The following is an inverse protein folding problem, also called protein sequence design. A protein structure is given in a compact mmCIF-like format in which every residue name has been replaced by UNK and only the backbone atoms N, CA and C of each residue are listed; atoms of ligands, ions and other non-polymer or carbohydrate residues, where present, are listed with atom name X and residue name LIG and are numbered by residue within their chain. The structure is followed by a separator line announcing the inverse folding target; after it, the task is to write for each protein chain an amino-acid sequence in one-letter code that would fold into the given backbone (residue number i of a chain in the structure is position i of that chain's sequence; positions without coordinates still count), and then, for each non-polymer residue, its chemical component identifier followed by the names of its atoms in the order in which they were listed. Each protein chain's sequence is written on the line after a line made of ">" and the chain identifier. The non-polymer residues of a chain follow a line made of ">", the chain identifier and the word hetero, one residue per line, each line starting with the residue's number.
data_IF_443698748994
#
_entry.id   IF_443698748994
#
_cell.length_a   1.000
_cell.length_b   1.000
_cell.length_c   1.000
_cell.angle_alpha   90.00
_cell.angle_beta   90.00
_cell.angle_gamma   90.00
#
_symmetry.space_group_name_H-M   'P 1'
#
loop_
_entity.id
_entity.type
_entity.pdbx_description
1 polymer ?
#
# COMPACT_ATOMS: atom_id res chain seq x y z
N UNK A 1 -9.74 -7.72 -8.37
CA UNK A 1 -11.14 -7.85 -8.06
C UNK A 1 -11.88 -6.88 -7.35
N UNK A 2 -11.44 -7.08 -5.90
CA UNK A 2 -12.69 -6.60 -4.76
C UNK A 2 -12.93 -5.32 -5.02
N UNK A 3 -12.02 -3.96 -5.61
CA UNK A 3 -12.39 -2.85 -5.79
C UNK A 3 -14.17 -2.87 -6.95
N UNK A 4 -13.93 -3.80 -7.68
CA UNK A 4 -14.57 -4.06 -8.83
C UNK A 4 -15.79 -4.61 -8.39
N UNK A 5 -15.94 -5.21 -8.13
CA UNK A 5 -17.07 -6.07 -7.24
C UNK A 5 -17.93 -5.63 -6.12
N UNK A 6 -17.15 -5.24 -5.27
CA UNK A 6 -18.16 -4.82 -3.61
C UNK A 6 -17.93 -3.34 -4.28
N UNK A 7 -17.23 -2.60 -4.83
CA UNK A 7 -17.63 -0.89 -4.52
C UNK A 7 -17.73 -0.22 -5.80
N UNK A 8 -17.38 -0.98 -6.96
CA UNK A 8 -17.96 -0.59 -8.65
C UNK A 8 -17.04 0.47 -8.86
N UNK A 9 -15.84 0.32 -8.42
CA UNK A 9 -14.24 1.42 -8.67
C UNK A 9 -13.63 0.41 -10.06
N UNK A 10 -13.55 0.89 -11.13
CA UNK A 10 -12.88 0.52 -11.89
C UNK A 10 -11.62 1.43 -12.58
N UNK A 11 -10.60 1.37 -11.71
CA UNK A 11 -9.49 2.54 -11.72
C UNK A 11 -8.85 2.31 -13.72
N UNK A 12 -8.46 1.32 -13.94
CA UNK A 12 -7.79 1.05 -15.03
C UNK A 12 -8.81 1.70 -16.42
N UNK A 13 -9.96 2.14 -16.19
CA UNK A 13 -10.95 3.01 -17.85
C UNK A 13 -10.90 4.30 -17.03
N UNK A 14 -10.65 4.68 -16.01
CA UNK A 14 -10.42 6.06 -15.57
C UNK A 14 -8.99 6.75 -16.03
N UNK A 15 -9.28 8.06 -16.76
CA UNK A 15 -7.75 9.18 -16.50
C UNK A 15 -8.00 9.66 -15.65
N UNK A 16 -6.60 8.96 -14.72
CA UNK A 16 -6.40 8.85 -13.49
C UNK A 16 -4.91 9.60 -13.41
N UNK A 17 -4.41 10.47 -12.83
CA UNK A 17 -2.84 11.12 -13.09
C UNK A 17 -2.38 10.15 -11.78
N UNK A 18 -2.75 9.14 -10.95
CA UNK A 18 -2.44 8.63 -10.12
C UNK A 18 -3.79 8.01 -8.92
N UNK A 19 -3.01 6.31 -8.55
CA UNK A 19 -4.29 5.80 -7.04
C UNK A 19 -3.57 5.17 -6.37
N UNK A 20 -4.37 5.64 -5.02
CA UNK A 20 -4.50 5.28 -3.94
C UNK A 20 -5.20 4.28 -3.35
N UNK A 21 -4.63 3.26 -3.45
CA UNK A 21 -5.64 1.83 -2.66
C UNK A 21 -5.54 1.84 -1.44
N UNK A 22 -6.49 1.69 -0.95
CA UNK A 22 -6.86 1.51 0.69
C UNK A 22 -6.17 -0.14 0.84
N UNK A 23 -5.07 -0.77 0.99
CA UNK A 23 -4.79 -2.02 1.07
C UNK A 23 -4.50 -2.32 2.60
N UNK A 24 -5.68 -1.96 3.13
CA UNK A 24 -5.67 -2.55 4.72
C UNK A 24 -5.68 -3.95 5.15
N UNK A 25 -4.37 -4.55 5.18
CA UNK A 25 -4.52 -6.17 5.39
C UNK A 25 -5.53 -6.54 6.56
N UNK A 26 -5.20 -5.94 7.97
CA UNK A 26 -6.17 -6.09 8.66
C UNK A 26 -7.41 -6.36 8.95
N UNK A 27 -8.26 -5.32 8.03
CA UNK A 27 -9.55 -5.22 7.90
C UNK A 27 -10.22 -7.14 6.47
N UNK A 28 -8.85 -7.20 6.03
CA UNK A 28 -9.14 -8.46 5.60
C UNK A 28 -8.63 -10.07 5.67
N UNK A 29 -8.33 -9.26 7.37
CA UNK A 29 -7.14 -10.75 7.55
C UNK A 29 -6.34 -11.72 7.40
N UNK A 30 -5.41 -10.75 6.75
CA UNK A 30 -4.55 -10.99 6.02
C UNK A 30 -3.19 -10.90 6.74
N UNK A 31 -2.02 -11.25 6.25
CA UNK A 31 -0.53 -11.29 7.00
C UNK A 31 -0.21 -9.73 5.87
N UNK A 32 1.11 -8.96 6.65
CA UNK A 32 1.58 -7.92 6.60
C UNK A 32 2.12 -8.57 4.57
N UNK A 33 2.46 -9.85 4.35
CA UNK A 33 3.26 -10.40 3.28
C UNK A 33 2.23 -9.79 1.33
N UNK A 34 0.85 -10.18 2.35
CA UNK A 34 -0.25 -9.82 1.23
C UNK A 34 -0.58 -8.43 0.50
N UNK A 35 0.16 -7.63 1.23
CA UNK A 35 0.30 -6.14 0.54
C UNK A 35 0.98 -6.30 -0.47
N UNK A 36 2.08 -7.25 -0.61
CA UNK A 36 2.84 -7.39 -1.89
C UNK A 36 1.69 -7.86 -2.95
N UNK A 37 1.65 -9.06 -2.78
CA UNK A 37 0.42 -9.42 -3.53
C UNK A 37 -0.86 -8.43 -4.55
N UNK A 38 -1.53 -7.92 -3.33
CA UNK A 38 -2.38 -6.77 -3.65
C UNK A 38 -1.95 -6.05 -4.45
N UNK A 39 -0.43 -5.43 -4.08
CA UNK A 39 -0.01 -4.36 -5.01
C UNK A 39 0.27 -4.83 -6.35
N UNK A 40 0.82 -5.72 -6.70
CA UNK A 40 1.10 -6.60 -7.83
C UNK A 40 -0.56 -7.17 -8.66
N UNK A 41 -1.17 -7.02 -7.94
CA UNK A 41 -2.33 -7.53 -8.47
C UNK A 41 -3.15 -6.07 -9.18
N UNK A 42 -2.83 -5.09 -8.61
CA UNK A 42 -3.12 -3.72 -8.94
C UNK A 42 -2.43 -3.19 -10.10
N UNK A 43 -0.97 -3.40 -9.90
CA UNK A 43 0.12 -3.14 -10.76
C UNK A 43 -0.32 -3.70 -12.10
N UNK A 44 -1.04 -4.99 -12.24
CA UNK A 44 -0.84 -5.49 -13.23
C UNK A 44 -2.43 -5.07 -13.96
N UNK A 45 -2.96 -4.42 -13.46
CA UNK A 45 -4.75 -3.98 -14.21
C UNK A 45 -4.64 -2.36 -14.65
N UNK A 46 -3.66 -1.75 -13.60
CA UNK A 46 -3.34 -0.31 -14.02
C UNK A 46 -2.19 0.06 -15.14
N UNK A 47 -2.18 1.18 -16.24
CA UNK A 47 -1.63 1.56 -16.71
C UNK A 47 -0.21 1.97 -16.67
N UNK A 48 0.63 1.47 -17.37
CA UNK A 48 2.15 2.27 -16.19
C UNK A 48 1.96 2.81 -16.26
N UNK A 49 1.97 4.45 -17.13
CA UNK A 49 1.63 5.59 -16.66
C UNK A 49 1.15 6.11 -15.44
N UNK A 50 0.03 5.03 -14.67
CA UNK A 50 -0.63 5.72 -13.06
C UNK A 50 0.06 4.87 -12.26
N UNK A 51 0.91 6.28 -11.57
CA UNK A 51 1.50 5.86 -10.23
C UNK A 51 0.67 5.42 -9.70
N UNK A 52 0.81 3.92 -8.82
CA UNK A 52 0.38 3.46 -7.88
C UNK A 52 0.68 4.01 -5.87
N UNK A 53 0.25 4.50 -5.04
CA UNK A 53 0.43 4.40 -3.34
C UNK A 53 -0.48 3.25 -2.88
N UNK A 54 0.26 2.86 -2.24
CA UNK A 54 -0.27 2.36 -0.88
C UNK A 54 -0.68 2.17 -0.22
N UNK A 55 -1.88 2.26 0.28
CA UNK A 55 -2.46 3.05 1.51
C UNK A 55 -2.37 2.37 2.85
N UNK A 56 -1.71 2.56 3.65
CA UNK A 56 -1.85 1.26 5.09
C UNK A 56 -2.59 2.27 5.78
N UNK A 57 -3.20 1.14 7.39
CA UNK A 57 -3.80 1.06 7.72
C UNK A 57 -2.89 1.25 8.80
N UNK A 58 -2.20 1.76 9.67
CA UNK A 58 -0.85 1.91 10.63
C UNK A 58 -1.44 1.71 12.34
N UNK A 59 -2.84 1.97 12.43
CA UNK A 59 -3.36 1.72 14.57
C UNK A 59 -3.46 0.42 14.30
N UNK A 60 -3.34 -0.62 13.61
CA UNK A 60 -3.31 -2.29 13.79
C UNK A 60 -1.83 -3.00 13.46
N UNK A 61 -1.02 -1.75 13.24
CA UNK A 61 0.53 -2.76 12.43
C UNK A 61 1.50 -2.00 13.52
N UNK A 62 2.47 -2.61 13.90
CA UNK A 62 3.70 -2.65 14.18
C UNK A 62 4.77 -1.58 13.51
N UNK A 63 6.33 -0.80 14.00
CA UNK A 63 6.67 -0.87 13.43
C UNK A 63 7.81 -1.16 12.33
N UNK A 64 7.53 -2.68 12.27
CA UNK A 64 8.13 -3.74 11.75
C UNK A 64 7.33 -4.16 10.36
N UNK A 65 6.24 -4.19 10.51
CA UNK A 65 5.33 -4.43 9.95
C UNK A 65 4.90 -3.07 8.87
N UNK A 66 5.29 -1.87 9.58
CA UNK A 66 4.93 -1.00 8.94
C UNK A 66 6.17 -0.81 7.54
N UNK A 67 8.06 -0.97 7.98
CA UNK A 67 8.53 -1.47 6.85
C UNK A 67 8.57 -2.62 6.52
N UNK A 68 8.14 -3.51 6.48
CA UNK A 68 7.77 -4.66 5.66
C UNK A 68 7.03 -4.53 4.59
N UNK A 69 5.80 -4.01 5.05
CA UNK A 69 4.57 -3.49 4.29
C UNK A 69 5.30 -2.74 2.95
N UNK A 70 5.85 -1.80 3.44
CA UNK A 70 6.64 -0.48 2.74
C UNK A 70 7.35 -1.51 1.46
N UNK A 71 8.71 -2.41 2.29
CA UNK A 71 9.40 -3.32 1.17
C UNK A 71 8.13 -3.91 -0.06
N UNK A 72 7.10 -5.19 0.56
CA UNK A 72 6.82 -5.66 0.22
C UNK A 72 6.10 -4.40 -0.95
N UNK A 73 5.13 -3.36 -0.56
CA UNK A 73 4.82 -2.23 -1.84
C UNK A 73 5.66 -2.23 -2.46
N UNK A 74 6.90 -1.80 -2.78
CA UNK A 74 7.66 -1.33 -3.70
C UNK A 74 8.49 -2.09 -4.59
N UNK A 75 8.83 -3.85 -3.81
CA UNK A 75 8.81 -4.62 -4.70
C UNK A 75 8.07 -4.83 -5.74
N UNK A 76 6.69 -4.58 -5.53
CA UNK A 76 5.81 -5.17 -6.20
C UNK A 76 5.26 -4.02 -7.10
N UNK A 77 6.09 -3.24 -7.29
CA UNK A 77 5.63 -1.79 -8.28
C UNK A 77 4.95 -0.80 -7.85
N UNK A 78 4.60 -0.66 -6.38
CA UNK A 78 4.11 0.65 -5.94
C UNK A 78 5.10 2.01 -6.53
N UNK A 79 4.39 3.42 -6.34
CA UNK A 79 5.51 4.29 -6.25
C UNK A 79 5.65 4.71 -5.30
N UNK A 80 5.22 4.50 -3.97
CA UNK A 80 5.10 4.52 -2.80
C UNK A 80 4.12 3.97 -1.76
N UNK A 81 4.11 4.40 -0.37
CA UNK A 81 3.11 4.34 0.05
C UNK A 81 2.43 5.47 0.67
N UNK A 82 1.01 5.42 1.55
CA UNK A 82 0.14 6.35 1.83
C UNK A 82 -0.37 6.13 3.42
N UNK A 83 0.18 7.00 4.03
CA UNK A 83 -0.14 6.48 5.47
C UNK A 83 -1.65 7.05 6.42
N UNK A 84 -2.46 6.07 6.91
CA UNK A 84 -3.39 6.57 7.06
C UNK A 84 -3.96 5.55 8.64
N UNK A 85 -4.17 6.96 10.00
CA UNK A 85 -4.28 7.86 9.55
C UNK A 85 -3.24 8.85 10.18
N UNK A 86 -3.13 10.23 9.73
CA UNK A 86 -1.64 10.90 9.97
C UNK A 86 -1.43 10.49 11.65
N UNK A 87 -2.52 10.38 12.18
CA UNK A 87 -2.04 10.41 13.52
C UNK A 87 -1.74 8.88 14.25
N UNK A 88 -1.74 8.04 13.00
CA UNK A 88 -1.07 6.40 13.35
C UNK A 88 0.45 6.12 13.69
N UNK A 89 1.02 7.16 13.44
CA UNK A 89 2.35 6.64 13.35
C UNK A 89 2.97 7.04 14.81
N UNK A 90 4.13 6.40 15.18
CA UNK A 90 4.79 7.00 16.32
C UNK A 90 6.27 6.98 15.56
N UNK A 91 6.65 7.77 16.83
CA UNK A 91 7.94 7.80 16.69
C UNK A 91 9.23 6.49 16.25
N UNK A 92 9.29 5.12 17.06
CA UNK A 92 9.13 3.97 16.75
C UNK A 92 8.98 4.12 15.14
N UNK A 93 7.84 4.16 14.75
CA UNK A 93 7.56 3.24 13.29
C UNK A 93 8.23 4.56 12.22
N UNK A 94 8.22 5.65 12.51
CA UNK A 94 9.19 6.85 11.83
C UNK A 94 10.89 6.13 11.64
N UNK A 95 11.34 6.12 12.65
CA UNK A 95 12.55 5.28 12.70
C UNK A 95 12.73 4.08 11.81
N UNK A 96 12.40 2.80 12.24
CA UNK A 96 12.01 1.76 11.48
C UNK A 96 11.72 1.90 9.75
N UNK A 97 10.64 2.50 9.61
CA UNK A 97 10.80 2.95 7.97
C UNK A 97 12.11 3.45 7.37
N UNK A 98 12.25 5.24 8.25
CA UNK A 98 13.59 6.01 7.89
C UNK A 98 14.25 5.03 7.13
N UNK A 99 14.60 4.17 8.63
CA UNK A 99 15.91 3.05 8.28
C UNK A 99 15.78 2.20 7.25
N UNK A 100 14.92 1.96 6.73
CA UNK A 100 14.29 0.78 5.35
C UNK A 100 14.73 1.65 4.12
N UNK A 101 14.37 2.77 4.35
CA UNK A 101 13.70 3.72 2.69
C UNK A 101 15.09 4.11 2.48
N UNK A 102 16.11 4.18 3.07
CA UNK A 102 17.75 4.57 3.46
C UNK A 102 18.29 3.41 2.43
N UNK A 103 17.92 2.14 2.78
CA UNK A 103 18.79 0.97 1.99
C UNK A 103 18.39 0.50 0.56
N UNK A 104 17.42 1.46 -0.14
CA UNK A 104 16.88 1.03 -1.32
C UNK A 104 17.13 1.76 -2.33
#
# INVERSE_FOLDING_TARGET
>A
DIARTLVRQNWPDWNLDAVFPMIYNHFYHKPVSWVGDAVAECRREMPATTPLYCGLYVPEMTAIEVSQAYEYAMENGAAGITIFPDTGMSDQHWDFLSMTMVKG
#
